data_IF_104267993751
#
_entry.id   IF_104267993751
#
_cell.length_a   1.000
_cell.length_b   1.000
_cell.length_c   1.000
_cell.angle_alpha   90.00
_cell.angle_beta   90.00
_cell.angle_gamma   90.00
#
_symmetry.space_group_name_H-M   'P 1'
#
loop_
_entity.id
_entity.type
_entity.pdbx_description
1 polymer ?
#
# COMPACT_ATOMS: atom_id res chain seq x y z
N UNK A 1 -24.56 -0.45 -5.98
CA UNK A 1 -24.14 0.62 -6.91
C UNK A 1 -24.00 2.23 -6.18
N UNK A 2 -23.63 3.10 -6.30
CA UNK A 2 -23.31 4.48 -6.35
C UNK A 2 -22.92 4.72 -7.26
N UNK A 3 -23.49 6.07 -7.92
CA UNK A 3 -23.41 6.94 -9.20
C UNK A 3 -24.17 8.63 -9.10
N UNK A 4 -23.31 9.20 -9.61
CA UNK A 4 -23.03 10.61 -9.20
C UNK A 4 -21.96 11.68 -9.81
N UNK A 5 -21.52 12.68 -10.14
CA UNK A 5 -20.53 13.26 -10.30
C UNK A 5 -19.69 13.30 -9.11
N UNK A 6 -18.41 13.37 -9.52
CA UNK A 6 -17.21 13.43 -9.09
C UNK A 6 -17.00 14.45 -8.51
N UNK A 7 -16.60 14.64 -7.21
CA UNK A 7 -16.00 15.77 -6.05
C UNK A 7 -14.67 15.71 -6.27
N UNK A 8 -14.18 16.91 -6.98
CA UNK A 8 -12.21 16.85 -6.21
C UNK A 8 -11.98 18.17 -5.54
N UNK A 9 -11.27 17.40 -4.64
CA UNK A 9 -11.00 18.20 -3.32
C UNK A 9 -9.57 18.31 -3.38
N UNK A 10 -8.54 18.79 -2.49
CA UNK A 10 -7.35 18.83 -2.41
C UNK A 10 -7.29 18.89 -0.76
N UNK A 11 -6.55 18.15 0.22
CA UNK A 11 -6.08 18.37 1.32
C UNK A 11 -5.23 18.56 1.56
N UNK A 12 -4.21 19.61 1.55
CA UNK A 12 -2.34 19.57 1.87
C UNK A 12 -2.50 19.49 3.64
N UNK A 13 -3.37 20.30 4.35
CA UNK A 13 -3.23 20.46 5.83
C UNK A 13 -4.19 20.23 6.62
N UNK A 14 -4.28 20.53 7.57
CA UNK A 14 -5.19 20.23 8.60
C UNK A 14 -6.26 21.19 8.31
N UNK A 15 -6.11 22.76 8.23
CA UNK A 15 -6.91 23.63 8.05
C UNK A 15 -7.28 23.72 6.63
N UNK A 16 -7.58 22.61 6.09
CA UNK A 16 -7.80 22.36 4.74
C UNK A 16 -9.53 21.74 5.14
N UNK A 17 -9.17 21.11 5.87
CA UNK A 17 -11.09 20.08 6.51
C UNK A 17 -11.70 21.19 6.62
N UNK A 18 -11.78 22.59 7.22
CA UNK A 18 -12.89 23.66 7.35
C UNK A 18 -13.11 24.15 6.01
N UNK A 19 -12.61 24.23 4.86
CA UNK A 19 -12.95 24.69 3.69
C UNK A 19 -13.81 23.38 2.99
N UNK A 20 -13.49 22.35 3.58
CA UNK A 20 -14.92 21.04 2.95
C UNK A 20 -15.74 20.78 3.48
N UNK A 21 -16.12 20.91 5.27
CA UNK A 21 -16.60 20.52 5.88
C UNK A 21 -17.90 21.01 6.12
N UNK A 22 -19.22 19.63 5.92
CA UNK A 22 -20.47 20.00 5.83
C UNK A 22 -21.19 20.39 4.38
N UNK A 23 -19.67 19.94 3.45
CA UNK A 23 -19.73 20.24 1.97
C UNK A 23 -19.93 18.48 1.30
N UNK A 24 -19.13 17.18 1.38
CA UNK A 24 -19.21 16.28 1.08
C UNK A 24 -20.55 15.21 1.08
N UNK A 25 -20.84 14.96 2.09
CA UNK A 25 -22.11 14.42 2.19
C UNK A 25 -22.93 13.86 0.55
N UNK A 26 -22.94 12.30 1.05
CA UNK A 26 -23.05 11.47 -0.13
C UNK A 26 -22.50 11.48 -1.57
N UNK A 27 -21.46 12.30 -1.68
CA UNK A 27 -20.42 12.83 -2.58
C UNK A 27 -19.58 11.29 -3.64
N UNK A 28 -19.32 11.29 -4.87
CA UNK A 28 -18.18 10.63 -4.72
C UNK A 28 -16.65 12.03 -4.62
N UNK A 29 -15.93 11.23 -3.90
CA UNK A 29 -14.46 12.11 -3.74
C UNK A 29 -13.72 11.83 -4.20
N UNK A 30 -13.02 12.86 -5.24
CA UNK A 30 -11.51 12.32 -5.84
C UNK A 30 -10.46 13.28 -4.92
N UNK A 31 -9.42 12.72 -3.63
CA UNK A 31 -9.03 13.35 -3.45
C UNK A 31 -7.65 14.17 -3.14
N UNK A 32 -6.91 14.08 -4.58
CA UNK A 32 -5.26 14.27 -5.02
C UNK A 32 -5.70 14.14 -6.30
N UNK A 33 -4.39 15.50 -6.47
CA UNK A 33 -3.45 15.46 -8.21
C UNK A 33 -3.24 14.27 -8.26
N UNK A 34 -3.30 13.53 -9.36
CA UNK A 34 -2.21 12.54 -9.33
C UNK A 34 -0.79 12.51 -9.87
N UNK A 35 0.35 11.85 -9.70
CA UNK A 35 1.63 12.46 -10.18
C UNK A 35 1.48 12.57 -11.66
N UNK A 36 2.47 12.98 -12.67
CA UNK A 36 2.58 12.93 -13.85
C UNK A 36 2.93 11.51 -14.11
N UNK A 37 1.98 11.03 -15.58
CA UNK A 37 2.35 9.91 -15.74
C UNK A 37 3.84 10.13 -16.82
N UNK A 38 4.46 9.55 -16.92
CA UNK A 38 5.74 9.76 -17.02
C UNK A 38 6.43 8.70 -18.70
N UNK A 39 6.33 8.95 -19.82
CA UNK A 39 6.96 8.01 -20.39
C UNK A 39 8.05 7.70 -20.34
N UNK A 40 8.36 6.07 -19.93
CA UNK A 40 10.06 5.66 -19.02
C UNK A 40 10.03 4.78 -20.68
N UNK A 41 11.43 5.75 -21.00
CA UNK A 41 12.64 5.59 -22.20
C UNK A 41 13.91 4.21 -21.49
N UNK A 42 13.62 4.54 -20.46
CA UNK A 42 14.72 3.76 -19.96
C UNK A 42 14.24 2.53 -18.79
N UNK A 43 14.67 1.13 -18.94
CA UNK A 43 14.93 0.33 -17.94
C UNK A 43 14.35 0.99 -16.89
N UNK A 44 13.22 0.33 -16.03
CA UNK A 44 13.10 0.31 -14.07
C UNK A 44 13.33 -0.27 -13.58
N UNK A 45 14.59 -1.22 -14.17
CA UNK A 45 15.19 -2.04 -12.95
C UNK A 45 16.82 -1.93 -13.69
N UNK A 46 17.50 -1.42 -12.68
CA UNK A 46 19.10 -1.35 -13.09
C UNK A 46 20.20 -2.66 -12.23
N UNK A 47 20.91 -2.89 -13.18
CA UNK A 47 22.16 -3.87 -12.19
C UNK A 47 23.29 -2.77 -11.45
N UNK A 48 23.25 -2.94 -10.81
CA UNK A 48 24.42 -2.47 -9.76
C UNK A 48 25.79 -2.62 -10.55
N UNK A 49 26.41 -1.49 -10.91
CA UNK A 49 28.01 -2.04 -11.17
C UNK A 49 28.97 -2.48 -10.32
N UNK A 50 30.08 -2.87 -10.95
CA UNK A 50 30.71 -3.75 -9.80
C UNK A 50 31.95 -2.54 -8.89
N UNK A 51 31.82 -1.26 -9.69
CA UNK A 51 32.32 -0.18 -8.42
C UNK A 51 31.30 0.13 -7.94
N UNK A 52 29.92 0.33 -7.66
CA UNK A 52 28.99 0.24 -6.57
C UNK A 52 28.95 -0.79 -5.54
N UNK A 53 28.98 -1.75 -6.39
CA UNK A 53 29.26 -3.10 -5.07
C UNK A 53 30.55 -2.98 -3.95
N UNK A 54 31.56 -2.70 -5.02
CA UNK A 54 32.81 -2.22 -4.19
C UNK A 54 33.06 -1.04 -2.81
N UNK A 55 31.84 -0.33 -3.62
CA UNK A 55 32.04 1.25 -2.58
C UNK A 55 30.80 0.54 -1.32
N UNK A 56 30.00 -0.06 -1.45
CA UNK A 56 28.96 -0.33 -0.92
C UNK A 56 29.67 -1.92 0.41
N UNK A 57 30.81 -2.19 -0.39
CA UNK A 57 31.52 -3.76 0.86
C UNK A 57 32.49 -2.93 1.49
N UNK A 58 32.97 -1.47 1.30
CA UNK A 58 33.56 -0.88 2.04
C UNK A 58 33.17 0.23 3.00
N UNK A 59 31.86 0.28 2.49
CA UNK A 59 30.71 1.23 3.43
C UNK A 59 30.53 0.69 5.16
N UNK A 60 31.10 1.50 5.77
CA UNK A 60 31.61 1.59 7.50
C UNK A 60 29.79 1.70 7.73
N UNK A 61 28.77 2.55 7.36
CA UNK A 61 27.42 2.44 7.74
C UNK A 61 26.61 2.02 6.73
N UNK A 62 25.94 1.51 6.88
CA UNK A 62 24.79 0.54 6.26
C UNK A 62 23.80 1.99 5.74
N UNK A 63 24.48 3.01 5.57
CA UNK A 63 23.00 4.37 5.60
C UNK A 63 22.86 5.26 4.08
N UNK A 64 21.80 5.32 4.13
CA UNK A 64 21.84 6.70 3.27
C UNK A 64 21.11 7.61 4.29
N UNK A 65 20.70 8.72 3.81
CA UNK A 65 20.94 9.59 4.44
C UNK A 65 19.86 10.04 5.53
N UNK A 66 18.93 9.05 5.69
CA UNK A 66 17.99 9.18 6.48
C UNK A 66 18.23 7.50 8.00
N UNK A 67 18.55 8.02 8.88
CA UNK A 67 17.81 7.36 10.51
C UNK A 67 16.90 6.45 10.52
N UNK A 68 16.97 5.13 10.93
CA UNK A 68 16.01 4.49 11.28
C UNK A 68 14.79 5.46 11.96
N UNK A 69 15.15 6.00 13.48
CA UNK A 69 14.51 7.50 13.73
C UNK A 69 13.57 8.60 12.42
N UNK A 70 14.21 8.69 11.38
CA UNK A 70 13.65 9.96 10.53
C UNK A 70 12.77 9.41 9.63
N UNK A 71 12.65 7.51 10.00
CA UNK A 71 11.94 6.87 9.08
C UNK A 71 10.79 6.30 9.90
N UNK A 72 10.85 6.30 11.28
CA UNK A 72 9.84 6.09 11.79
C UNK A 72 9.11 7.00 12.15
N UNK A 73 9.83 8.45 12.19
CA UNK A 73 8.71 9.82 12.53
C UNK A 73 8.47 9.90 11.07
N UNK A 74 8.96 9.62 9.91
CA UNK A 74 7.99 10.12 8.82
C UNK A 74 6.55 8.98 8.42
N UNK A 75 6.40 7.56 9.51
CA UNK A 75 5.93 6.53 9.00
C UNK A 75 4.21 6.85 10.34
N UNK A 76 5.21 7.54 11.23
CA UNK A 76 4.56 7.64 12.46
C UNK A 76 3.16 9.06 11.93
N UNK A 77 3.89 9.98 11.30
CA UNK A 77 3.01 11.52 10.98
C UNK A 77 2.75 10.67 9.46
N UNK A 78 2.94 10.38 8.55
CA UNK A 78 1.78 9.70 7.58
C UNK A 78 0.66 9.09 8.09
N UNK A 79 1.02 8.24 8.93
CA UNK A 79 0.02 7.39 9.31
C UNK A 79 -1.29 7.90 10.61
N UNK A 80 -0.35 9.27 11.05
CA UNK A 80 -1.83 9.94 11.66
C UNK A 80 -2.66 10.59 11.08
N UNK A 81 -2.08 11.21 9.64
CA UNK A 81 -2.66 11.75 8.76
C UNK A 81 -3.40 11.23 7.59
N UNK A 82 -3.03 9.66 7.39
CA UNK A 82 -3.85 8.91 6.65
C UNK A 82 -5.77 8.85 7.92
N UNK A 83 -4.97 8.78 8.78
CA UNK A 83 -6.76 8.29 10.06
C UNK A 83 -7.18 9.84 10.23
N UNK A 84 -6.73 10.63 10.62
CA UNK A 84 -7.17 12.12 10.24
C UNK A 84 -8.01 12.27 8.96
N UNK A 85 -7.67 11.70 7.70
CA UNK A 85 -8.34 12.21 6.59
C UNK A 85 -9.23 11.37 6.54
N UNK A 86 -9.39 9.46 7.16
CA UNK A 86 -10.65 9.05 6.96
C UNK A 86 -11.56 9.26 8.42
N UNK A 87 -10.96 9.77 9.16
CA UNK A 87 -11.82 10.35 10.07
C UNK A 87 -12.93 11.41 9.52
N UNK A 88 -12.31 12.48 8.58
CA UNK A 88 -12.96 13.17 8.11
C UNK A 88 -13.60 12.96 7.46
N UNK A 89 -13.65 12.23 6.43
CA UNK A 89 -14.03 11.76 5.19
C UNK A 89 -15.47 10.78 5.62
N UNK A 90 -15.38 9.99 6.74
CA UNK A 90 -16.29 9.59 7.56
C UNK A 90 -17.32 10.28 8.35
N UNK A 91 -17.21 11.13 9.32
CA UNK A 91 -17.78 12.44 9.10
C UNK A 91 -18.39 13.34 8.34
N UNK A 92 -18.30 13.25 6.79
CA UNK A 92 -18.34 13.71 6.57
C UNK A 92 -19.76 13.18 5.90
N UNK A 93 -19.45 11.59 5.72
CA UNK A 93 -20.57 11.40 5.06
C UNK A 93 -20.39 10.99 3.93
N UNK A 94 -19.58 10.55 2.87
CA UNK A 94 -18.82 10.70 1.68
C UNK A 94 -19.37 9.46 1.33
N UNK A 95 -20.30 9.09 -0.13
CA UNK A 95 -20.49 8.28 -0.80
C UNK A 95 -19.20 7.34 -0.82
N UNK A 96 -18.38 7.77 -1.69
CA UNK A 96 -17.53 7.12 -2.29
C UNK A 96 -15.98 7.85 -1.99
N UNK A 97 -14.83 6.89 -1.88
CA UNK A 97 -13.50 8.01 -2.39
C UNK A 97 -12.70 7.16 -3.55
N UNK A 98 -12.29 7.78 -4.53
CA UNK A 98 -11.52 7.52 -5.49
C UNK A 98 -10.23 8.10 -5.42
N UNK A 99 -8.93 7.11 -5.39
CA UNK A 99 -7.62 7.70 -5.21
C UNK A 99 -6.83 6.83 -6.63
N UNK A 100 -5.99 7.55 -6.73
CA UNK A 100 -5.12 7.72 -8.12
C UNK A 100 -3.90 6.30 -7.71
N UNK A 101 -3.68 5.99 -8.10
CA UNK A 101 -2.82 4.54 -8.74
C UNK A 101 -1.28 6.06 -8.07
N UNK A 102 -0.04 4.97 -7.64
CA UNK A 102 1.18 5.98 -7.52
C UNK A 102 1.80 4.84 -7.97
N UNK A 103 1.70 4.05 -8.89
CA UNK A 103 2.16 3.67 -10.39
C UNK A 103 1.62 3.47 -11.92
N UNK A 104 2.64 3.68 -12.91
CA UNK A 104 2.50 4.19 -13.96
C UNK A 104 1.94 2.77 -14.62
N UNK A 105 1.91 3.19 -15.89
CA UNK A 105 1.54 1.80 -16.70
C UNK A 105 0.02 1.61 -16.88
N UNK A 106 -0.92 1.86 -15.84
CA UNK A 106 -2.13 1.13 -15.45
C UNK A 106 -1.88 0.30 -14.34
N UNK A 107 -1.11 -0.08 -13.86
CA UNK A 107 -0.80 -0.60 -12.59
C UNK A 107 -1.77 0.26 -11.64
N UNK A 108 -2.08 -0.80 -10.91
CA UNK A 108 -3.42 -0.48 -9.36
C UNK A 108 -2.15 -1.05 -8.63
N UNK A 109 -1.70 -0.39 -7.28
CA UNK A 109 -1.66 -0.36 -6.09
C UNK A 109 -2.57 -0.23 -5.03
N UNK A 110 -3.40 -1.22 -4.79
CA UNK A 110 -4.79 -0.85 -3.94
C UNK A 110 -3.88 -0.67 -2.84
N UNK A 111 -4.74 0.49 -2.00
CA UNK A 111 -4.11 0.76 -0.65
C UNK A 111 -6.04 -0.07 0.51
N UNK A 112 -5.00 0.32 1.75
CA UNK A 112 -5.82 -0.57 2.81
C UNK A 112 -6.90 0.48 3.14
N UNK A 113 -7.97 0.70 3.02
CA UNK A 113 -9.36 1.10 3.25
C UNK A 113 -10.38 0.59 3.77
N UNK A 114 -11.14 0.53 4.38
CA UNK A 114 -12.51 -0.02 4.74
C UNK A 114 -11.89 -0.55 6.66
N UNK A 115 -12.75 -1.78 6.71
CA UNK A 115 -12.37 -2.44 8.56
C UNK A 115 -11.97 -3.68 7.74
N UNK A 116 -10.91 -4.82 8.34
CA UNK A 116 -11.02 -5.85 8.70
C UNK A 116 -11.96 -6.12 10.06
N UNK A 117 -12.50 -5.21 10.84
CA UNK A 117 -13.86 -5.71 11.81
C UNK A 117 -15.06 -5.91 11.21
N UNK A 118 -15.76 -6.95 11.51
CA UNK A 118 -17.03 -7.19 10.77
C UNK A 118 -18.30 -6.17 11.43
N UNK A 119 -17.96 -5.94 12.43
CA UNK A 119 -18.77 -5.13 13.12
C UNK A 119 -18.47 -3.34 13.18
N UNK A 120 -17.84 -3.18 12.22
CA UNK A 120 -17.36 -1.92 12.16
C UNK A 120 -18.40 -1.04 10.74
N UNK A 121 -19.36 -0.44 11.56
CA UNK A 121 -20.33 0.40 10.20
C UNK A 121 -19.22 1.26 9.88
N UNK A 122 -18.36 2.24 10.60
CA UNK A 122 -17.48 2.84 10.61
C UNK A 122 -16.75 3.11 8.74
N UNK A 123 -17.12 2.68 7.98
CA UNK A 123 -16.41 2.65 6.88
C UNK A 123 -17.07 3.13 5.64
N UNK A 124 -16.59 3.59 4.37
CA UNK A 124 -17.35 3.83 3.16
C UNK A 124 -16.22 3.42 2.10
N UNK A 125 -17.15 2.82 0.79
CA UNK A 125 -16.46 2.13 -0.09
C UNK A 125 -15.38 3.17 -0.39
N UNK A 126 -14.16 2.30 -1.04
CA UNK A 126 -13.03 3.34 -1.05
C UNK A 126 -12.61 2.39 -2.81
N UNK A 127 -11.74 3.17 -3.66
CA UNK A 127 -11.64 2.64 -5.01
C UNK A 127 -10.06 3.51 -5.42
N UNK A 128 -9.41 2.38 -6.03
CA UNK A 128 -7.64 3.02 -6.71
C UNK A 128 -8.24 3.03 -8.15
N UNK A 129 -7.86 3.88 -8.79
CA UNK A 129 -8.16 4.03 -10.43
C UNK A 129 -6.59 4.35 -11.13
N UNK A 130 -6.04 3.62 -12.09
CA UNK A 130 -5.11 3.79 -12.50
C UNK A 130 -4.90 5.65 -12.84
N UNK A 131 -3.94 6.34 -13.00
CA UNK A 131 -3.85 7.52 -13.04
C UNK A 131 -4.07 8.29 -14.26
N UNK A 132 -3.81 7.45 -15.44
CA UNK A 132 -3.94 7.96 -16.54
C UNK A 132 -5.74 7.99 -16.67
N UNK A 133 -6.21 7.03 -16.20
CA UNK A 133 -8.41 7.51 -16.10
C UNK A 133 -8.30 8.49 -15.20
N UNK A 134 -7.67 8.46 -13.88
CA UNK A 134 -8.17 9.14 -12.81
C UNK A 134 -7.50 11.10 -13.16
N UNK A 135 -6.82 11.14 -13.68
CA UNK A 135 -6.23 12.17 -14.71
C UNK A 135 -6.88 12.73 -16.16
N UNK A 136 -7.37 11.90 -16.72
CA UNK A 136 -8.03 12.23 -17.83
C UNK A 136 -9.90 12.92 -17.11
N UNK A 137 -10.30 12.03 -16.11
CA UNK A 137 -11.55 12.40 -15.24
C UNK A 137 -11.50 14.06 -15.16
N UNK A 138 -10.12 14.73 -13.68
CA UNK A 138 -9.88 16.15 -13.78
C UNK A 138 -9.68 16.58 -14.74
N UNK A 139 -8.78 16.06 -16.05
CA UNK A 139 -9.01 17.01 -17.06
C UNK A 139 -10.36 17.54 -17.77
N UNK A 140 -11.31 16.83 -17.75
CA UNK A 140 -12.53 16.70 -18.43
C UNK A 140 -13.45 18.04 -17.27
N UNK A 141 -13.01 17.71 -16.35
CA UNK A 141 -14.01 18.34 -14.79
C UNK A 141 -13.33 19.62 -15.36
N UNK A 142 -11.99 19.84 -15.34
CA UNK A 142 -11.06 21.51 -15.71
C UNK A 142 -11.75 22.26 -16.86
N UNK A 143 -12.20 21.52 -17.92
CA UNK A 143 -12.89 22.04 -18.78
C UNK A 143 -14.91 22.05 -18.94
N UNK A 144 -15.22 22.23 -17.33
CA UNK A 144 -16.34 21.64 -17.21
C UNK A 144 -17.44 21.21 -18.05
N UNK A 145 -16.55 19.83 -18.46
CA UNK A 145 -17.07 18.74 -19.43
C UNK A 145 -18.03 18.06 -18.05
N UNK A 146 -19.07 17.46 -18.08
CA UNK A 146 -19.77 16.41 -17.48
C UNK A 146 -18.87 15.45 -17.51
N UNK A 147 -18.92 15.18 -16.10
CA UNK A 147 -18.49 13.16 -15.94
C UNK A 147 -19.65 12.80 -14.86
N UNK A 148 -19.85 11.54 -15.10
CA UNK A 148 -20.67 10.51 -14.04
C UNK A 148 -20.06 9.63 -13.99
N UNK A 149 -19.75 9.00 -12.86
CA UNK A 149 -19.28 7.71 -12.20
C UNK A 149 -20.27 6.76 -11.56
N UNK A 150 -20.18 5.72 -12.30
CA UNK A 150 -21.09 4.52 -11.20
C UNK A 150 -20.08 3.44 -10.94
N UNK A 151 -20.15 2.74 -9.29
CA UNK A 151 -19.60 2.56 -8.64
C UNK A 151 -20.02 1.86 -8.45
N UNK A 152 -19.87 -0.02 -8.29
CA UNK A 152 -19.92 -0.88 -7.87
C UNK A 152 -19.26 -1.74 -6.79
N UNK A 153 -19.48 -2.78 -5.48
CA UNK A 153 -18.72 -2.77 -4.61
C UNK A 153 -19.62 -4.04 -4.12
N UNK A 154 -18.73 -4.61 -3.94
CA UNK A 154 -19.52 -6.27 -2.93
C UNK A 154 -18.15 -6.88 -2.47
N UNK A 155 -18.62 -6.94 -0.85
CA UNK A 155 -17.16 -7.67 -0.15
C UNK A 155 -18.06 -8.85 0.77
N UNK A 156 -17.11 -9.75 0.88
CA UNK A 156 -17.77 -10.84 1.76
C UNK A 156 -16.88 -11.19 3.05
N UNK A 157 -16.93 -11.40 4.18
CA UNK A 157 -15.88 -11.95 4.79
C UNK A 157 -15.92 -13.34 4.96
N UNK A 158 -15.62 -14.15 5.02
CA UNK A 158 -15.36 -15.62 5.23
C UNK A 158 -14.61 -15.48 6.72
N UNK A 159 -15.65 -16.32 7.05
CA UNK A 159 -15.28 -16.52 8.63
C UNK A 159 -15.54 -18.01 8.87
N UNK A 160 -15.26 -18.84 8.11
CA UNK A 160 -15.28 -20.65 8.43
C UNK A 160 -14.19 -20.81 8.99
N UNK A 161 -13.12 -19.93 8.55
CA UNK A 161 -11.84 -20.31 9.42
C UNK A 161 -10.85 -19.06 9.42
N UNK A 162 -10.58 -18.53 10.09
CA UNK A 162 -9.89 -17.15 10.70
C UNK A 162 -8.71 -17.23 11.19
N UNK A 163 -8.61 -18.71 11.38
CA UNK A 163 -6.40 -19.15 11.78
C UNK A 163 -5.96 -19.28 10.98
N UNK A 164 -4.86 -18.56 11.39
CA UNK A 164 -3.81 -17.98 10.36
C UNK A 164 -2.76 -19.47 11.31
N UNK A 165 -1.44 -19.58 10.15
CA UNK A 165 -0.93 -20.95 10.60
C UNK A 165 0.88 -20.87 10.37
N UNK A 166 1.98 -20.89 10.95
CA UNK A 166 3.17 -20.99 10.49
C UNK A 166 3.61 -22.67 10.46
N UNK A 167 4.02 -22.64 9.47
CA UNK A 167 5.02 -24.23 9.39
C UNK A 167 6.24 -23.78 9.62
N UNK A 168 6.73 -24.84 10.64
CA UNK A 168 8.08 -24.64 11.55
C UNK A 168 8.37 -26.31 11.07
N UNK A 169 9.84 -25.99 10.98
CA UNK A 169 10.35 -27.22 11.25
C UNK A 169 12.48 -27.23 12.01
N UNK A 170 12.79 -28.14 12.22
CA UNK A 170 13.85 -27.83 13.11
C UNK A 170 14.81 -28.96 13.01
N UNK A 171 15.86 -28.91 13.25
CA UNK A 171 17.09 -29.60 12.88
C UNK A 171 17.80 -29.46 14.39
N UNK A 172 17.90 -30.60 15.21
CA UNK A 172 18.19 -30.09 16.48
C UNK A 172 20.07 -30.43 16.43
N UNK A 173 20.28 -29.59 17.66
CA UNK A 173 21.95 -29.18 17.68
C UNK A 173 22.21 -30.44 18.27
N UNK A 174 23.48 -31.08 17.83
CA UNK A 174 24.43 -32.19 18.28
C UNK A 174 25.31 -31.21 18.84
N UNK A 175 25.37 -30.28 19.41
CA UNK A 175 26.73 -29.94 20.38
C UNK A 175 26.58 -30.15 21.77
N UNK A 176 26.97 -30.60 22.61
CA UNK A 176 26.60 -30.15 24.12
C UNK A 176 26.53 -29.01 24.64
N UNK A 177 27.72 -28.08 24.19
CA UNK A 177 27.04 -26.52 25.03
C UNK A 177 26.10 -25.72 24.12
N UNK A 178 26.22 -25.74 22.68
CA UNK A 178 25.31 -24.87 21.80
C UNK A 178 24.17 -25.46 21.42
N UNK A 179 23.51 -26.81 21.90
CA UNK A 179 22.29 -26.92 21.60
C UNK A 179 21.24 -26.12 22.14
N UNK A 180 21.16 -25.68 22.85
CA UNK A 180 20.36 -25.08 23.46
C UNK A 180 20.04 -23.89 22.81
N UNK A 181 20.91 -23.37 22.18
CA UNK A 181 20.96 -21.96 21.29
C UNK A 181 20.22 -22.23 19.91
N UNK A 182 19.26 -21.32 19.39
CA UNK A 182 18.53 -21.82 18.61
C UNK A 182 18.45 -20.17 17.48
N UNK A 183 19.21 -20.55 16.22
CA UNK A 183 19.94 -20.15 14.84
C UNK A 183 18.07 -20.41 13.93
N UNK A 184 17.25 -19.50 13.81
CA UNK A 184 16.18 -19.12 13.00
C UNK A 184 16.33 -18.76 11.69
N UNK A 185 15.94 -19.14 10.68
CA UNK A 185 15.59 -18.64 9.22
C UNK A 185 14.15 -19.06 9.27
N UNK A 186 13.62 -17.90 8.15
CA UNK A 186 12.09 -18.31 7.58
C UNK A 186 11.89 -16.98 6.64
N UNK A 187 10.60 -17.47 5.97
CA UNK A 187 10.58 -16.59 5.43
C UNK A 187 8.96 -15.97 5.72
N UNK A 188 7.83 -15.41 4.76
CA UNK A 188 6.90 -15.56 4.76
C UNK A 188 6.01 -16.47 3.82
N UNK A 189 4.67 -16.96 4.05
CA UNK A 189 4.25 -17.52 2.81
C UNK A 189 3.07 -17.35 2.28
N UNK A 190 2.29 -15.96 3.01
CA UNK A 190 1.68 -14.93 1.40
C UNK A 190 1.95 -14.18 0.87
N UNK A 191 1.00 -13.85 0.12
CA UNK A 191 0.61 -12.74 -0.99
C UNK A 191 0.10 -11.83 -0.99
N UNK A 192 -0.07 -10.89 -2.00
CA UNK A 192 -0.78 -10.10 -2.21
C UNK A 192 -2.13 -11.17 -3.21
N UNK A 193 -3.38 -10.49 -2.75
CA UNK A 193 -4.06 -10.59 -3.66
C UNK A 193 -3.85 -10.40 -5.29
N UNK A 194 -4.55 -11.72 -6.14
CA UNK A 194 -4.34 -11.12 -7.30
C UNK A 194 -2.53 -11.75 -7.81
N UNK A 195 -1.76 -11.52 -6.87
CA UNK A 195 -0.31 -12.37 -7.20
C UNK A 195 -0.28 -13.54 -6.84
N UNK A 196 1.17 -13.94 -7.60
CA UNK A 196 1.15 -15.71 -7.68
C UNK A 196 2.17 -15.84 -6.26
N UNK A 197 2.93 -14.43 -5.67
CA UNK A 197 3.43 -15.14 -4.77
C UNK A 197 5.45 -15.45 -5.14
N UNK A 198 5.13 -15.20 -6.43
CA UNK A 198 6.62 -16.12 -7.13
C UNK A 198 7.78 -15.31 -6.56
N UNK A 199 7.87 -13.97 -6.49
CA UNK A 199 8.80 -12.98 -6.27
C UNK A 199 9.01 -12.41 -4.22
N UNK A 200 7.38 -12.15 -3.85
CA UNK A 200 6.80 -11.68 -2.79
C UNK A 200 6.18 -13.21 -2.50
N UNK A 201 6.21 -14.05 -1.75
CA UNK A 201 7.67 -14.54 -1.36
C UNK A 201 8.17 -15.99 -1.15
N UNK A 202 7.87 -17.19 -2.19
CA UNK A 202 7.84 -17.87 -2.58
C UNK A 202 9.73 -17.65 -2.94
N UNK A 203 10.40 -16.91 -3.48
CA UNK A 203 11.75 -16.71 -3.40
C UNK A 203 12.52 -16.91 -1.96
N UNK A 204 12.12 -16.02 -1.23
CA UNK A 204 12.47 -16.13 0.12
C UNK A 204 12.42 -16.95 0.78
N UNK A 205 11.72 -17.98 0.77
CA UNK A 205 11.34 -19.33 1.89
C UNK A 205 11.99 -20.44 0.41
N UNK A 206 12.26 -20.25 -0.65
CA UNK A 206 13.30 -21.03 -1.29
C UNK A 206 15.15 -20.51 -0.93
N UNK A 207 15.17 -19.65 -0.64
CA UNK A 207 16.17 -18.86 -0.72
C UNK A 207 16.64 -20.11 1.25
N UNK A 208 15.43 -19.81 1.97
CA UNK A 208 15.90 -20.11 3.62
C UNK A 208 16.17 -21.49 3.15
N UNK A 209 15.10 -22.10 2.72
CA UNK A 209 14.82 -23.64 2.57
C UNK A 209 16.15 -24.68 2.01
N UNK A 210 16.81 -23.81 1.38
CA UNK A 210 17.90 -23.89 0.72
C UNK A 210 19.17 -23.61 1.47
N UNK A 211 19.20 -22.69 2.12
CA UNK A 211 20.22 -22.23 3.38
C UNK A 211 20.50 -23.32 4.24
N UNK A 212 18.99 -23.73 4.35
CA UNK A 212 19.37 -25.24 5.58
C UNK A 212 19.50 -26.35 5.29
N UNK A 213 18.89 -26.41 4.03
CA UNK A 213 19.61 -27.91 3.37
C UNK A 213 21.15 -27.64 3.16
N UNK A 214 21.53 -26.90 2.68
CA UNK A 214 23.50 -26.81 2.63
C UNK A 214 23.99 -26.87 3.68
N UNK A 215 22.80 -26.24 5.38
CA UNK A 215 23.89 -26.61 6.85
C UNK A 215 23.49 -28.47 7.19
#
# INVERSE_FOLDING_TARGET
IITGAPEFIEIASEKDFEKYKGKLAGKIVMNRKPAPARPHFEADARRNTDEFLADRAEAISPGGASTFWDLQKRRVTFRKRRNDLRAFYREEGIAALIEPSGRDHGVLRVSSEGSQDMDSEDTYPAFVMAKEHYGRILRLMDQDIPVSISLSLKTLFHTDDTRGYNVIAEIPGTDNELKAEIVMLGGHLDSWHSGTGATDNAAGCTVMMEAVRIL
#
